data_IF_243982002297
#
_entry.id   IF_243982002297
#
_cell.length_a   1.000
_cell.length_b   1.000
_cell.length_c   1.000
_cell.angle_alpha   90.00
_cell.angle_beta   90.00
_cell.angle_gamma   90.00
#
_symmetry.space_group_name_H-M   'P 1'
#
loop_
_entity.id
_entity.type
_entity.pdbx_description
1 polymer ?
#
# COMPACT_ATOMS: atom_id res chain seq x y z
N UNK A 1 0.90 -0.72 -11.91
CA UNK A 1 1.38 0.33 -10.96
C UNK A 1 0.31 0.71 -9.90
N UNK A 2 -0.72 0.17 -9.90
CA UNK A 2 -1.99 -0.32 -8.46
C UNK A 2 -1.09 -1.26 -8.01
N UNK A 3 -0.55 -2.27 -8.86
CA UNK A 3 0.24 -3.33 -7.89
C UNK A 3 1.71 -2.94 -6.75
N UNK A 4 2.12 -1.86 -7.57
CA UNK A 4 3.08 -1.22 -7.27
C UNK A 4 2.70 -0.28 -5.64
N UNK A 5 1.79 0.30 -5.86
CA UNK A 5 1.44 1.44 -4.13
C UNK A 5 0.91 0.10 -3.69
N UNK A 6 0.05 -0.75 -4.07
CA UNK A 6 -0.37 -1.80 -2.38
C UNK A 6 0.54 -2.20 -1.96
N UNK A 7 2.21 -2.73 -2.73
CA UNK A 7 3.39 -3.31 -2.12
C UNK A 7 4.11 -2.54 -1.59
N UNK A 8 3.89 -0.76 -2.10
CA UNK A 8 4.27 0.07 -1.39
C UNK A 8 3.73 0.41 0.32
N UNK A 9 2.10 0.13 0.06
CA UNK A 9 0.76 0.49 1.62
C UNK A 9 1.69 -0.97 2.67
N UNK A 10 1.85 -1.93 1.84
CA UNK A 10 2.51 -3.23 2.80
C UNK A 10 4.06 -2.89 3.50
N UNK A 11 4.80 -2.23 2.56
CA UNK A 11 6.33 -2.05 3.05
C UNK A 11 6.24 -0.69 4.02
N UNK A 12 5.24 0.35 3.86
CA UNK A 12 5.36 1.12 4.49
C UNK A 12 5.43 1.11 6.18
N UNK A 13 4.46 -0.48 6.36
CA UNK A 13 3.83 -0.56 8.05
C UNK A 13 5.39 -1.41 8.05
N UNK A 14 5.99 -1.12 7.68
CA UNK A 14 8.19 -1.99 8.54
C UNK A 14 8.34 -0.66 9.27
N UNK A 15 7.84 0.19 9.06
CA UNK A 15 8.73 1.83 9.48
C UNK A 15 7.98 1.73 11.37
N UNK A 16 6.95 0.78 11.64
CA UNK A 16 6.36 1.02 12.82
C UNK A 16 6.96 -0.32 13.56
N UNK A 17 7.44 -0.32 14.94
CA UNK A 17 8.47 -1.61 15.31
C UNK A 17 7.12 -2.34 15.69
N UNK A 18 6.21 -2.06 16.27
CA UNK A 18 5.02 -3.52 17.05
C UNK A 18 5.17 -4.24 16.00
N UNK A 19 4.73 -3.61 14.28
CA UNK A 19 4.40 -4.35 13.23
C UNK A 19 5.77 -5.44 12.67
N UNK A 20 6.85 -4.76 12.63
CA UNK A 20 8.20 -5.06 12.06
C UNK A 20 8.81 -6.14 13.02
N UNK A 21 8.64 -5.99 14.17
CA UNK A 21 8.98 -6.92 15.31
C UNK A 21 8.41 -8.40 15.04
N UNK A 22 6.78 -8.15 15.22
CA UNK A 22 6.43 -9.03 14.68
C UNK A 22 6.70 -10.37 13.45
N UNK A 23 6.69 -9.02 12.59
CA UNK A 23 7.08 -10.12 11.26
C UNK A 23 8.54 -10.42 11.02
N UNK A 24 9.45 -9.83 11.84
CA UNK A 24 10.96 -10.53 11.91
C UNK A 24 10.10 -12.18 12.77
N UNK A 25 9.64 -11.80 13.54
CA UNK A 25 9.11 -13.42 14.89
C UNK A 25 8.68 -14.22 13.96
N UNK A 26 7.94 -13.90 13.00
CA UNK A 26 7.17 -15.10 12.19
C UNK A 26 8.47 -15.72 11.22
N UNK A 27 9.45 -14.73 11.04
CA UNK A 27 10.76 -15.59 9.58
C UNK A 27 10.09 -15.21 8.34
N UNK A 28 8.76 -15.15 8.68
CA UNK A 28 8.42 -15.45 7.05
C UNK A 28 8.42 -14.82 5.95
N UNK A 29 9.18 -13.26 6.35
CA UNK A 29 9.20 -12.06 5.64
C UNK A 29 10.92 -11.80 5.38
N UNK A 30 11.59 -12.19 6.64
CA UNK A 30 12.97 -12.51 6.71
C UNK A 30 14.08 -13.45 5.99
N UNK A 31 13.40 -14.27 5.94
CA UNK A 31 14.16 -15.95 5.40
C UNK A 31 14.20 -15.83 3.85
N UNK A 32 15.09 -15.95 3.01
CA UNK A 32 15.22 -16.35 1.93
C UNK A 32 14.14 -17.36 1.07
N UNK A 33 14.05 -18.67 1.83
CA UNK A 33 13.28 -19.40 1.95
C UNK A 33 11.59 -19.39 1.97
N UNK A 34 11.38 -18.55 2.41
CA UNK A 34 9.80 -18.40 3.15
C UNK A 34 9.01 -17.13 2.31
N UNK A 35 10.15 -15.97 1.97
CA UNK A 35 9.65 -14.63 1.49
C UNK A 35 8.60 -14.58 0.25
N UNK A 36 9.21 -15.23 -0.57
CA UNK A 36 8.60 -15.32 -2.42
C UNK A 36 7.64 -15.74 -1.56
N UNK A 37 6.77 -16.89 -0.68
CA UNK A 37 5.74 -17.65 -1.22
C UNK A 37 4.83 -16.36 -0.23
N UNK A 38 5.66 -15.95 1.41
CA UNK A 38 4.75 -15.12 1.79
C UNK A 38 3.77 -14.13 1.04
N UNK A 39 5.32 -13.81 0.24
CA UNK A 39 4.54 -12.81 -0.70
C UNK A 39 3.43 -12.88 -1.81
N UNK A 40 3.55 -14.26 -2.80
CA UNK A 40 2.24 -14.38 -3.12
C UNK A 40 0.99 -14.80 -2.96
N UNK A 41 1.36 -15.54 -1.51
CA UNK A 41 0.02 -15.74 -0.58
C UNK A 41 -0.79 -14.78 -0.06
N UNK A 42 0.21 -13.27 -0.11
CA UNK A 42 -0.41 -11.94 0.31
C UNK A 42 -1.25 -11.39 -0.74
N UNK A 43 -0.82 -11.70 -1.83
CA UNK A 43 -0.76 -11.11 -3.06
C UNK A 43 -2.26 -11.92 -3.93
N UNK A 44 -2.35 -12.98 -3.52
CA UNK A 44 -3.31 -13.85 -3.87
C UNK A 44 -4.74 -13.25 -3.22
N UNK A 45 -4.86 -13.08 -1.75
CA UNK A 45 -5.61 -12.84 -0.46
C UNK A 45 -6.10 -11.14 -1.09
N UNK A 46 -5.24 -10.50 -1.26
CA UNK A 46 -5.51 -9.01 -1.50
C UNK A 46 -5.95 -8.87 -2.93
N UNK A 47 -5.60 -10.06 -3.67
CA UNK A 47 -6.42 -9.82 -5.15
C UNK A 47 -8.32 -10.43 -5.30
N UNK A 48 -8.18 -11.53 -4.24
CA UNK A 48 -9.32 -11.87 -4.01
C UNK A 48 -10.26 -11.13 -3.61
N UNK A 49 -9.99 -10.14 -2.60
CA UNK A 49 -10.98 -9.38 -1.79
C UNK A 49 -11.00 -8.06 -2.32
N UNK A 50 -10.15 -7.55 -2.84
CA UNK A 50 -10.24 -5.87 -3.83
C UNK A 50 -10.29 -6.51 -5.21
N UNK A 51 -10.78 -7.40 -5.62
CA UNK A 51 -10.89 -7.60 -7.24
C UNK A 51 -12.68 -8.34 -7.46
N UNK A 52 -12.81 -9.09 -6.39
CA UNK A 52 -14.28 -9.15 -6.76
C UNK A 52 -15.11 -8.49 -6.00
N UNK A 53 -16.17 -8.43 -6.71
CA UNK A 53 -17.51 -8.00 -5.43
C UNK A 53 -17.65 -8.48 -4.11
N UNK A 54 -18.12 -7.44 -3.12
CA UNK A 54 -18.44 -7.94 -1.73
C UNK A 54 -18.75 -8.90 -1.66
N UNK A 55 -19.61 -9.48 -2.42
CA UNK A 55 -20.94 -10.42 -2.13
C UNK A 55 -20.20 -12.10 -2.74
N UNK A 56 -19.23 -11.44 -3.61
CA UNK A 56 -18.60 -12.74 -4.26
C UNK A 56 -17.61 -13.89 -3.60
N UNK A 57 -18.45 -15.20 -3.52
CA UNK A 57 -17.24 -15.98 -2.45
C UNK A 57 -15.86 -16.25 -2.08
N UNK A 58 -15.40 -15.67 -2.85
CA UNK A 58 -14.06 -15.58 -3.66
C UNK A 58 -13.56 -14.75 -2.58
N UNK A 59 -13.97 -13.00 -2.33
CA UNK A 59 -13.96 -12.13 -1.67
C UNK A 59 -14.20 -11.94 -0.03
N UNK A 60 -15.51 -12.91 0.08
CA UNK A 60 -15.93 -13.69 1.31
C UNK A 60 -14.78 -14.57 1.81
N UNK A 61 -14.22 -15.40 1.01
CA UNK A 61 -13.18 -16.61 1.61
C UNK A 61 -11.82 -15.73 2.08
N UNK A 62 -11.53 -14.89 1.38
CA UNK A 62 -10.69 -14.00 1.39
C UNK A 62 -10.20 -13.08 2.58
N UNK A 63 -11.43 -12.68 3.00
CA UNK A 63 -11.84 -11.69 4.07
C UNK A 63 -11.32 -12.71 5.03
N UNK A 64 -12.72 -13.75 5.49
CA UNK A 64 -12.08 -14.78 6.29
C UNK A 64 -11.01 -15.10 6.25
N UNK A 65 -9.94 -15.67 5.20
CA UNK A 65 -8.85 -15.71 6.05
C UNK A 65 -8.04 -15.03 5.90
N UNK A 66 -7.94 -13.76 5.77
CA UNK A 66 -7.21 -12.44 6.74
C UNK A 66 -7.53 -12.47 7.55
N UNK A 67 -9.05 -12.59 8.37
CA UNK A 67 -9.24 -12.52 9.99
C UNK A 67 -9.00 -14.23 10.79
N UNK A 68 -8.81 -14.79 10.24
CA UNK A 68 -8.44 -16.06 10.63
C UNK A 68 -6.84 -15.80 11.03
N UNK A 69 -6.13 -15.30 10.10
CA UNK A 69 -4.59 -15.30 10.25
C UNK A 69 -4.20 -14.64 11.26
N UNK A 70 -4.83 -13.09 11.21
CA UNK A 70 -4.77 -12.10 12.15
C UNK A 70 -5.13 -12.25 13.60
N UNK A 71 -6.32 -12.72 13.64
CA UNK A 71 -7.14 -13.13 14.87
C UNK A 71 -6.47 -13.65 15.96
N UNK A 72 -5.57 -15.01 15.40
CA UNK A 72 -4.72 -15.16 16.91
C UNK A 72 -3.01 -14.17 17.40
N UNK A 73 -3.08 -13.06 16.67
CA UNK A 73 -2.02 -12.48 17.17
C UNK A 73 -2.56 -10.63 17.62
N UNK A 74 -4.18 -10.79 17.00
CA UNK A 74 -4.75 -10.04 17.90
C UNK A 74 -5.30 -10.54 19.03
N UNK A 75 -5.80 -11.71 19.34
CA UNK A 75 -6.05 -12.12 20.71
C UNK A 75 -5.09 -12.58 21.65
N UNK A 76 -3.81 -12.51 20.98
CA UNK A 76 -2.69 -12.34 22.05
C UNK A 76 -2.11 -11.44 22.16
N UNK A 77 -2.30 -10.45 22.01
CA UNK A 77 -2.02 -8.42 21.84
C UNK A 77 -0.74 -8.41 21.15
N UNK A 78 -0.55 -9.09 19.91
CA UNK A 78 0.90 -8.81 19.58
C UNK A 78 -0.03 -8.05 18.29
N UNK A 79 -0.93 -7.68 17.58
CA UNK A 79 -1.46 -7.01 16.68
C UNK A 79 -2.95 -5.55 17.65
N UNK A 80 -2.44 -4.66 17.76
CA UNK A 80 -3.80 -3.34 17.89
C UNK A 80 -4.22 -3.19 17.02
N UNK A 81 -5.07 -2.80 17.90
CA UNK A 81 -6.47 -2.24 16.96
C UNK A 81 -5.95 -1.18 16.16
N UNK A 82 -5.54 -0.30 16.57
CA UNK A 82 -4.86 0.91 16.18
C UNK A 82 -3.43 0.32 14.97
N UNK A 83 -3.01 -1.13 14.96
CA UNK A 83 -1.84 -1.12 13.90
C UNK A 83 -2.99 -1.91 12.52
N UNK A 84 -4.01 -2.60 13.06
CA UNK A 84 -4.87 -2.46 12.07
C UNK A 84 -5.24 -1.50 11.56
N UNK A 85 -5.69 -0.81 11.88
CA UNK A 85 -6.95 0.26 11.60
C UNK A 85 -5.22 1.52 10.66
N UNK A 86 -4.51 1.68 11.17
CA UNK A 86 -2.93 2.31 10.82
C UNK A 86 -2.57 1.48 9.04
N UNK A 87 -3.08 0.21 9.02
CA UNK A 87 -2.68 -1.03 8.01
C UNK A 87 -3.90 -0.95 6.77
N UNK A 88 -4.84 -0.81 7.58
CA UNK A 88 -5.96 -0.35 6.89
C UNK A 88 -5.99 1.31 5.86
N UNK A 89 -5.77 1.91 6.55
CA UNK A 89 -5.19 3.66 6.08
C UNK A 89 -4.57 3.74 4.61
N UNK A 90 -3.45 2.63 5.22
CA UNK A 90 -2.57 2.54 3.75
C UNK A 90 -3.10 1.97 2.50
N UNK A 91 -3.82 0.71 2.52
CA UNK A 91 -4.02 0.35 1.69
C UNK A 91 -4.72 1.12 0.53
N UNK A 92 -5.66 2.37 1.24
CA UNK A 92 -6.37 3.31 0.29
C UNK A 92 -5.82 4.16 0.10
N UNK A 93 -5.73 4.95 1.17
CA UNK A 93 -4.47 6.06 0.95
C UNK A 93 -3.09 6.40 -0.14
N UNK A 94 -1.95 5.18 0.23
CA UNK A 94 -1.46 5.14 -0.36
C UNK A 94 -1.52 4.53 -2.46
N UNK A 95 -2.55 4.14 -2.73
CA UNK A 95 -2.63 4.15 -4.02
C UNK A 95 -3.51 5.35 -4.65
N UNK A 96 -4.21 6.32 -3.91
CA UNK A 96 -4.54 7.65 -4.25
C UNK A 96 -3.29 7.80 -4.47
N UNK A 97 -2.52 8.71 -3.23
CA UNK A 97 -1.03 9.27 -3.40
C UNK A 97 0.03 9.07 -4.38
N UNK A 98 -0.20 7.63 -4.55
CA UNK A 98 0.65 7.31 -5.32
C UNK A 98 0.29 6.98 -7.28
N UNK A 99 -0.98 7.60 -7.49
CA UNK A 99 -1.78 7.88 -8.50
C UNK A 99 -1.36 9.65 -8.49
N UNK A 100 -1.80 9.63 -7.85
CA UNK A 100 -1.66 11.47 -7.64
C UNK A 100 0.00 12.11 -8.29
N UNK A 101 1.05 10.97 -7.77
CA UNK A 101 2.53 11.51 -7.55
C UNK A 101 2.93 10.93 -9.00
N UNK A 102 2.26 9.83 -9.16
CA UNK A 102 3.31 8.83 -10.41
C UNK A 102 2.55 8.64 -11.97
N UNK A 103 0.96 8.90 -11.76
CA UNK A 103 0.49 8.53 -13.00
C UNK A 103 -0.06 9.88 -13.70
N UNK A 104 -0.47 9.32 -15.06
CA UNK A 104 -0.67 10.81 -15.79
C UNK A 104 -2.17 11.30 -15.57
N UNK A 105 -3.13 10.88 -14.51
CA UNK A 105 -4.41 11.26 -14.69
C UNK A 105 -4.87 10.75 -12.75
N UNK A 106 -5.42 11.31 -12.30
CA UNK A 106 -5.44 11.64 -10.79
C UNK A 106 -7.25 10.81 -10.54
N UNK A 107 -7.33 10.56 -9.63
CA UNK A 107 -8.26 9.99 -8.81
C UNK A 107 -9.73 11.06 -8.66
N UNK A 108 -10.36 11.11 -9.32
CA UNK A 108 -11.29 11.99 -9.84
C UNK A 108 -12.55 11.49 -8.02
N UNK A 109 -13.22 13.04 -7.45
CA UNK A 109 -13.85 12.60 -5.85
C UNK A 109 -14.49 11.93 -5.91
N UNK A 110 -15.27 11.12 -7.38
CA UNK A 110 -16.12 10.32 -7.00
C UNK A 110 -15.50 8.82 -6.77
N UNK A 111 -14.42 8.96 -7.44
CA UNK A 111 -13.67 7.32 -7.32
C UNK A 111 -13.53 7.56 -5.96
N UNK A 112 -12.68 8.47 -5.22
CA UNK A 112 -12.21 8.81 -4.09
C UNK A 112 -13.25 8.38 -2.79
N UNK A 113 -14.57 8.97 -3.20
CA UNK A 113 -15.39 8.33 -2.30
C UNK A 113 -15.72 7.06 -2.44
N UNK A 114 -16.48 6.55 -3.68
CA UNK A 114 -16.07 4.93 -3.69
C UNK A 114 -15.64 4.39 -3.01
N UNK A 115 -13.84 4.76 -3.13
CA UNK A 115 -13.28 4.18 -2.38
C UNK A 115 -12.85 4.22 -1.09
N UNK A 116 -13.51 5.33 -0.01
CA UNK A 116 -13.95 5.32 0.87
C UNK A 116 -14.70 4.60 1.53
N UNK A 117 -15.79 4.25 0.83
CA UNK A 117 -17.23 3.70 1.05
C UNK A 117 -16.63 2.03 1.09
N UNK A 118 -15.75 1.85 0.35
CA UNK A 118 -15.13 0.49 0.46
C UNK A 118 -14.17 -0.13 1.51
N UNK A 119 -13.29 0.65 1.65
CA UNK A 119 -12.44 0.59 3.17
C UNK A 119 -13.05 0.40 4.30
N UNK A 120 -14.13 1.78 4.17
CA UNK A 120 -14.66 1.56 4.99
C UNK A 120 -15.36 -0.08 5.56
N UNK A 121 -16.23 -0.39 4.53
CA UNK A 121 -16.64 -1.98 4.41
C UNK A 121 -16.18 -2.27 4.75
N UNK A 122 -14.52 -2.75 4.10
CA UNK A 122 -13.82 -3.42 4.56
C UNK A 122 -13.11 -3.87 5.93
N UNK A 123 -12.95 -2.54 7.05
CA UNK A 123 -12.51 -2.28 7.84
C UNK A 123 -13.72 -3.14 8.76
N UNK A 124 -14.94 -3.17 8.33
CA UNK A 124 -16.09 -3.27 9.29
C UNK A 124 -16.17 -4.90 8.99
N UNK A 125 -15.91 -5.68 8.09
CA UNK A 125 -15.87 -7.04 7.18
C UNK A 125 -14.10 -7.04 8.39
N UNK A 126 -13.10 -6.93 8.64
CA UNK A 126 -11.96 -7.07 9.30
C UNK A 126 -12.38 -7.42 10.70
N UNK A 127 -13.49 -6.75 11.35
CA UNK A 127 -13.75 -6.48 13.03
C UNK A 127 -12.86 -5.46 13.61
N UNK A 128 -12.35 -4.32 12.86
CA UNK A 128 -11.80 -3.29 12.95
C UNK A 128 -11.86 -2.16 13.51
N UNK A 129 -12.42 -1.68 14.95
CA UNK A 129 -12.61 -0.46 15.81
C UNK A 129 -12.43 0.81 15.00
N UNK A 130 -13.06 1.95 14.44
CA UNK A 130 -12.74 3.05 14.16
C UNK A 130 -13.27 4.09 15.17
N UNK A 131 -12.64 3.41 16.49
CA UNK A 131 -13.31 4.28 17.81
C UNK A 131 -12.15 5.83 17.90
N UNK A 132 -10.76 5.44 17.14
CA UNK A 132 -9.90 6.61 17.57
C UNK A 132 -10.04 7.69 16.38
N UNK A 133 -11.78 7.33 15.48
CA UNK A 133 -12.28 8.35 14.58
C UNK A 133 -13.05 9.36 14.78
N UNK A 134 -13.09 10.59 14.89
CA UNK A 134 -13.80 11.46 15.50
C UNK A 134 -15.63 10.99 15.14
N UNK A 135 -15.34 10.86 13.26
CA UNK A 135 -17.26 10.18 13.85
C UNK A 135 -17.30 9.01 13.79
N UNK A 136 -16.91 8.12 14.32
CA UNK A 136 -17.46 6.64 14.51
C UNK A 136 -18.58 6.53 15.58
N UNK A 137 -18.82 7.17 16.32
CA UNK A 137 -19.82 7.38 16.67
C UNK A 137 -21.39 7.72 16.19
N UNK A 138 -21.45 9.14 15.14
CA UNK A 138 -22.46 9.86 14.83
C UNK A 138 -22.55 9.16 13.21
N UNK A 139 -21.84 8.67 12.71
CA UNK A 139 -21.04 8.25 11.57
C UNK A 139 -20.77 9.24 10.37
N UNK A 140 -20.08 8.78 9.22
CA UNK A 140 -19.96 9.11 8.23
C UNK A 140 -20.82 10.01 7.13
N UNK A 141 -20.99 11.20 6.95
CA UNK A 141 -21.54 11.75 5.84
C UNK A 141 -21.22 11.03 4.43
N UNK A 142 -20.46 10.71 3.96
CA UNK A 142 -20.00 9.82 2.65
C UNK A 142 -18.49 8.91 2.87
N UNK A 143 -17.96 8.70 1.42
CA UNK A 143 -16.38 8.05 1.49
C UNK A 143 -15.59 9.67 1.36
N UNK A 144 -15.56 10.42 1.49
CA UNK A 144 -14.66 11.62 1.38
C UNK A 144 -14.16 11.49 3.08
N UNK A 145 -15.72 11.77 3.38
CA UNK A 145 -15.24 11.93 5.10
C UNK A 145 -14.80 11.09 5.50
N UNK A 146 -14.97 9.84 6.02
CA UNK A 146 -14.29 8.60 6.28
C UNK A 146 -12.40 9.03 5.89
N UNK A 147 -12.31 9.19 4.58
CA UNK A 147 -11.07 9.23 4.46
C UNK A 147 -10.09 10.72 4.51
N UNK A 148 -10.70 11.47 5.04
CA UNK A 148 -10.52 12.30 5.34
C UNK A 148 -9.67 12.03 7.38
N UNK A 149 -10.93 11.77 7.90
CA UNK A 149 -10.40 11.26 9.34
C UNK A 149 -9.20 10.48 9.45
N UNK A 150 -9.46 9.40 8.08
CA UNK A 150 -8.65 8.23 8.15
C UNK A 150 -7.23 8.79 8.02
N UNK A 151 -7.18 9.51 7.19
CA UNK A 151 -5.58 10.20 6.34
C UNK A 151 -5.68 11.28 8.15
N UNK A 152 -6.10 11.56 8.85
CA UNK A 152 -5.91 12.39 10.11
C UNK A 152 -5.25 11.53 11.11
N UNK A 153 -5.78 10.49 11.43
CA UNK A 153 -5.63 9.56 11.93
C UNK A 153 -4.13 8.84 11.52
N UNK A 154 -3.74 8.34 10.36
CA UNK A 154 -2.68 7.87 9.48
C UNK A 154 -1.61 8.67 10.05
N UNK A 155 -1.80 10.01 9.58
CA UNK A 155 -0.56 11.04 10.05
C UNK A 155 -0.17 11.30 11.33
N UNK A 156 -1.44 11.06 12.13
CA UNK A 156 -0.68 11.30 13.66
C UNK A 156 -0.39 9.67 13.77
N UNK A 157 -0.72 8.80 13.64
CA UNK A 157 0.16 7.35 14.01
C UNK A 157 0.84 7.43 13.61
N UNK A 158 1.50 7.57 12.58
CA UNK A 158 2.61 7.80 12.05
C UNK A 158 4.05 8.54 12.53
N UNK A 159 3.39 9.93 13.60
CA UNK A 159 4.20 10.70 14.31
C UNK A 159 4.53 10.32 15.77
N UNK A 160 3.49 9.09 16.01
CA UNK A 160 3.78 8.21 17.37
C UNK A 160 4.72 7.27 16.86
N UNK A 161 4.56 6.22 15.93
CA UNK A 161 4.86 5.12 15.61
C UNK A 161 5.86 4.91 14.54
N UNK A 162 6.12 5.87 13.71
CA UNK A 162 6.70 5.26 13.14
C UNK A 162 8.47 5.88 13.24
N UNK A 163 9.13 5.59 13.98
CA UNK A 163 10.45 5.72 14.75
C UNK A 163 11.36 4.79 14.12
N UNK A 164 13.02 4.94 13.85
CA UNK A 164 14.08 4.02 13.93
C UNK A 164 13.85 2.81 15.00
N UNK A 165 14.03 1.38 14.36
CA UNK A 165 14.40 0.21 14.86
C UNK A 165 15.01 -0.89 14.01
N UNK A 166 15.74 -1.74 14.92
CA UNK A 166 16.53 -2.58 13.92
C UNK A 166 15.44 -3.39 13.17
N UNK A 167 14.47 -4.13 14.03
CA UNK A 167 13.25 -5.03 13.29
C UNK A 167 13.00 -3.80 11.94
N UNK A 168 12.67 -3.33 12.12
CA UNK A 168 12.04 -2.14 10.67
C UNK A 168 13.36 -2.33 9.78
N UNK A 169 14.35 -2.44 10.18
CA UNK A 169 15.67 -2.18 8.99
C UNK A 169 15.72 -3.95 8.17
N UNK A 170 15.58 -5.04 9.28
CA UNK A 170 15.84 -5.79 8.94
C UNK A 170 14.63 -6.56 7.72
N UNK A 171 13.70 -6.28 8.17
CA UNK A 171 12.33 -6.76 7.64
C UNK A 171 12.53 -6.13 6.17
N UNK A 172 12.95 -4.68 6.40
CA UNK A 172 12.45 -3.94 5.14
C UNK A 172 13.93 -4.48 3.83
N UNK A 173 14.87 -4.74 4.72
CA UNK A 173 15.93 -5.02 4.01
C UNK A 173 15.74 -6.50 3.05
N UNK A 174 15.16 -7.40 3.59
CA UNK A 174 14.81 -8.83 3.40
C UNK A 174 13.73 -8.84 1.95
N UNK A 175 12.71 -7.89 2.26
CA UNK A 175 12.05 -7.46 1.32
C UNK A 175 12.29 -6.90 0.24
N UNK A 176 13.52 -6.28 0.28
CA UNK A 176 13.78 -5.38 -1.12
C UNK A 176 14.80 -6.72 -1.69
N UNK A 177 15.73 -7.86 -0.85
CA UNK A 177 16.34 -8.49 -1.65
C UNK A 177 15.59 -9.58 -2.57
N UNK A 178 14.22 -9.60 -1.72
CA UNK A 178 13.15 -10.65 -2.36
C UNK A 178 12.68 -9.90 -3.67
N UNK A 179 12.05 -8.08 -3.96
CA UNK A 179 12.44 -7.89 -4.75
C UNK A 179 13.40 -7.77 -6.13
N UNK A 180 14.27 -7.58 -5.69
CA UNK A 180 15.62 -7.94 -6.34
C UNK A 180 15.99 -8.86 -6.68
N UNK A 181 15.22 -10.06 -6.47
CA UNK A 181 15.82 -11.70 -7.16
C UNK A 181 15.65 -11.64 -8.43
N UNK A 182 15.51 -10.94 -9.33
CA UNK A 182 15.12 -10.94 -10.90
C UNK A 182 15.60 -9.77 -11.49
N UNK A 183 16.83 -9.06 -10.81
CA UNK A 183 17.72 -7.87 -11.30
C UNK A 183 19.23 -8.60 -11.15
N UNK A 184 20.03 -8.14 -12.21
CA UNK A 184 21.16 -8.63 -12.04
C UNK A 184 21.84 -7.55 -10.93
N UNK A 185 22.85 -8.48 -10.24
CA UNK A 185 23.66 -8.04 -9.25
C UNK A 185 24.18 -6.90 -9.04
N UNK A 186 24.93 -6.57 -10.53
CA UNK A 186 25.40 -5.68 -10.91
C UNK A 186 24.41 -3.97 -10.44
N UNK A 187 23.23 -4.12 -11.13
CA UNK A 187 22.26 -2.96 -10.33
C UNK A 187 21.61 -3.09 -9.08
N UNK A 188 21.99 -3.66 -8.06
CA UNK A 188 21.74 -3.66 -6.54
C UNK A 188 21.57 -2.74 -6.51
N UNK A 189 22.88 -1.78 -6.47
CA UNK A 189 22.98 -0.57 -5.75
C UNK A 189 22.34 0.53 -6.38
N UNK A 190 21.73 0.68 -7.44
CA UNK A 190 21.18 1.46 -8.20
C UNK A 190 19.83 1.76 -7.79
N UNK A 191 19.25 0.02 -7.90
CA UNK A 191 17.82 -0.14 -7.16
C UNK A 191 17.54 -0.23 -6.27
N UNK A 192 18.66 -0.12 -4.80
CA UNK A 192 18.86 0.24 -3.46
C UNK A 192 18.44 2.00 -3.25
N UNK A 193 19.57 2.88 -4.52
CA UNK A 193 18.85 4.31 -4.31
C UNK A 193 17.62 4.50 -5.03
N UNK A 194 16.88 4.11 -5.88
CA UNK A 194 15.57 4.51 -6.52
C UNK A 194 14.61 3.71 -5.37
N UNK A 195 14.70 3.04 -4.65
CA UNK A 195 14.10 2.45 -3.72
C UNK A 195 14.31 3.70 -2.08
N UNK A 196 15.02 4.01 -1.83
CA UNK A 196 15.49 4.95 -1.10
C UNK A 196 14.55 6.17 -1.60
N UNK A 197 14.89 6.24 -2.37
CA UNK A 197 14.16 7.94 -3.41
C UNK A 197 13.16 7.91 -3.77
N UNK A 198 12.13 6.46 -3.44
CA UNK A 198 11.35 6.32 -3.32
C UNK A 198 10.30 6.84 -1.88
N UNK A 199 11.07 6.43 -0.72
CA UNK A 199 10.51 6.35 0.61
C UNK A 199 11.06 7.58 1.00
N UNK A 200 9.87 7.88 2.06
CA UNK A 200 9.45 9.33 2.78
C UNK A 200 10.51 9.42 3.49
N UNK A 201 11.00 10.45 3.82
CA UNK A 201 11.99 11.02 4.54
C UNK A 201 11.83 9.81 6.68
N UNK A 202 10.38 10.17 6.90
CA UNK A 202 10.16 9.42 8.45
C UNK A 202 10.47 7.95 7.81
N UNK A 203 9.63 7.56 6.78
CA UNK A 203 10.01 6.01 6.51
C UNK A 203 11.14 5.69 6.63
N UNK A 204 11.71 6.26 5.75
CA UNK A 204 13.36 6.38 5.28
C UNK A 204 14.22 5.81 6.86
N UNK A 205 13.54 7.17 7.46
CA UNK A 205 14.69 7.28 8.78
C UNK A 205 14.49 5.89 9.75
N UNK A 206 12.93 5.79 10.29
CA UNK A 206 12.68 4.28 10.64
C UNK A 206 13.49 3.09 10.27
N UNK A 207 13.74 2.96 9.08
CA UNK A 207 14.00 1.77 8.46
C UNK A 207 15.55 1.46 8.39
N UNK A 208 15.64 2.60 9.15
CA UNK A 208 17.47 3.52 9.26
C UNK A 208 18.20 3.29 7.97
N UNK A 209 17.60 4.02 7.11
CA UNK A 209 18.27 4.03 5.42
C UNK A 209 18.80 5.10 5.06
N UNK A 210 20.28 5.52 4.39
CA UNK A 210 20.40 6.12 4.20
C UNK A 210 19.95 7.79 3.39
N UNK A 211 19.93 8.46 3.69
CA UNK A 211 19.45 9.52 2.57
C UNK A 211 19.99 8.99 1.00
N UNK A 212 18.83 9.26 -0.42
CA UNK A 212 19.08 8.86 -1.42
C UNK A 212 20.34 10.10 -1.95
N UNK A 213 21.43 9.51 -3.16
CA UNK A 213 21.85 10.66 -3.79
C UNK A 213 20.90 11.45 -4.66
N UNK A 214 21.11 12.70 -4.92
CA UNK A 214 20.53 13.17 -5.49
C UNK A 214 20.40 12.96 -7.13
N UNK A 215 21.37 12.50 -7.58
CA UNK A 215 21.35 11.40 -8.74
C UNK A 215 19.82 10.42 -9.02
N UNK A 216 20.23 9.78 -7.52
CA UNK A 216 19.05 8.45 -7.74
C UNK A 216 17.45 9.21 -7.40
N UNK A 217 17.49 10.36 -6.75
CA UNK A 217 16.24 11.19 -6.77
C UNK A 217 15.99 11.65 -8.25
N UNK A 218 16.90 12.28 -9.01
CA UNK A 218 16.75 13.04 -10.18
C UNK A 218 16.32 11.46 -11.22
N UNK A 219 16.64 11.05 -11.15
CA UNK A 219 16.83 9.50 -12.00
C UNK A 219 15.44 8.73 -11.88
N UNK A 220 14.85 8.78 -10.61
CA UNK A 220 13.35 8.16 -10.34
C UNK A 220 12.40 9.25 -11.09
N UNK A 221 12.98 10.68 -10.85
CA UNK A 221 11.68 11.39 -11.17
C UNK A 221 11.86 11.75 -12.80
N UNK A 222 13.12 11.56 -12.99
CA UNK A 222 13.42 11.62 -14.99
C UNK A 222 12.59 9.89 -15.50
N UNK A 223 12.53 8.84 -15.14
CA UNK A 223 12.03 7.93 -15.33
C UNK A 223 10.54 7.91 -15.13
N UNK A 224 10.06 8.48 -14.03
CA UNK A 224 8.97 8.35 -13.66
C UNK A 224 7.67 9.30 -14.65
N UNK A 225 8.95 10.41 -14.79
CA UNK A 225 7.76 11.48 -15.80
C UNK A 225 7.78 10.66 -17.37
N UNK A 226 9.03 10.29 -18.25
CA UNK A 226 8.92 9.93 -19.19
C UNK A 226 7.81 8.74 -19.39
N UNK A 227 7.39 8.19 -18.25
CA UNK A 227 6.30 7.08 -18.29
C UNK A 227 4.93 8.11 -18.14
N UNK A 228 4.98 8.91 -17.36
CA UNK A 228 3.74 9.61 -16.67
C UNK A 228 3.65 10.32 -18.67
N UNK A 229 4.35 10.42 -19.41
CA UNK A 229 3.75 11.18 -20.92
C UNK A 229 3.44 10.17 -21.52
N UNK A 230 4.24 8.81 -21.48
CA UNK A 230 3.46 7.46 -22.72
C UNK A 230 2.30 7.26 -22.21
N UNK A 231 2.28 7.26 -21.00
CA UNK A 231 0.58 6.65 -20.76
C UNK A 231 -0.34 7.96 -21.12
N UNK A 232 -0.01 8.84 -21.92
CA UNK A 232 -0.70 10.05 -21.75
C UNK A 232 -1.03 9.55 -23.30
N UNK A 233 -0.02 9.56 -23.90
CA UNK A 233 -0.08 9.34 -25.51
C UNK A 233 -0.63 7.95 -26.09
N UNK A 234 -1.04 7.38 -25.03
CA UNK A 234 -1.59 5.73 -25.34
C UNK A 234 -3.35 6.02 -24.88
N UNK A 235 -3.37 6.76 -23.97
CA UNK A 235 -4.74 7.04 -23.69
C UNK A 235 -5.25 7.70 -24.87
N UNK A 236 -4.68 8.93 -25.57
CA UNK A 236 -5.19 9.96 -26.45
C UNK A 236 -5.86 9.37 -27.60
N UNK A 237 -4.58 7.99 -28.23
CA UNK A 237 -4.99 6.97 -28.90
C UNK A 237 -6.13 6.24 -28.84
N UNK A 238 -6.37 5.65 -27.78
CA UNK A 238 -7.58 4.85 -26.95
C UNK A 238 -8.68 6.05 -27.57
N UNK A 239 -8.91 6.86 -27.19
CA UNK A 239 -10.17 7.86 -27.15
C UNK A 239 -10.61 8.23 -28.16
N UNK A 240 -9.53 8.35 -29.32
CA UNK A 240 -9.76 8.76 -30.70
C UNK A 240 -10.58 7.43 -31.68
N UNK A 241 -9.60 6.11 -31.15
CA UNK A 241 -10.16 4.99 -31.91
C UNK A 241 -11.53 4.78 -31.35
N UNK A 242 -11.73 4.90 -29.99
CA UNK A 242 -13.54 4.74 -29.35
C UNK A 242 -14.58 5.77 -30.15
N UNK A 243 -14.04 6.73 -30.53
CA UNK A 243 -14.77 7.79 -31.09
C UNK A 243 -14.74 7.75 -32.28
N UNK A 244 -13.99 7.12 -32.98
CA UNK A 244 -14.27 6.81 -34.52
C UNK A 244 -14.76 5.87 -34.90
N UNK A 245 -15.19 4.86 -33.77
CA UNK A 245 -15.92 3.54 -33.71
C UNK A 245 -17.55 3.93 -33.50
N UNK A 246 -17.19 4.79 -32.57
CA UNK A 246 -18.91 5.19 -32.56
C UNK A 246 -19.54 5.94 -33.23
N UNK A 247 -18.23 6.77 -33.88
CA UNK A 247 -19.03 7.14 -35.37
C UNK A 247 -18.93 6.70 -37.08
N UNK A 248 -18.90 5.25 -36.95
CA UNK A 248 -18.90 4.34 -38.16
C UNK A 248 -20.20 3.52 -37.36
N UNK A 249 -20.88 3.64 -36.56
CA UNK A 249 -21.56 2.31 -36.43
C UNK A 249 -23.15 3.31 -36.33
N UNK A 250 -23.13 4.61 -36.51
CA UNK A 250 -24.50 5.43 -36.92
C UNK A 250 -24.79 5.73 -38.29
#
# INVERSE_FOLDING_TARGET
>A
MFSGSVFFALFKTYGIPSISQLLVATGQLASDDTASKRAADTGVILTEVVLHHPLDKRAIDGIARMNFLHNRYRKSGKISDDDMLYTLSLFVLEPIRWTARFEWREVSEVKRCAMGVYWRWMGEAMEIPFTPLPSCQDGWRDGLHFLEELEGFSRHYETLHMIPAESNELVAKGTIKTALTNIPRALHGLAQGIVSALLEPRLRRAMRFADPSRSSVQLLHIVMWARKMNGHSTSALATTHDVAQALVHR
#
